data_IF_033110045143
#
_entry.id   IF_033110045143
#
_cell.length_a   1.000
_cell.length_b   1.000
_cell.length_c   1.000
_cell.angle_alpha   90.00
_cell.angle_beta   90.00
_cell.angle_gamma   90.00
#
_symmetry.space_group_name_H-M   'P 1'
#
loop_
_entity.id
_entity.type
_entity.pdbx_description
1 polymer ?
#
# COMPACT_ATOMS: atom_id res chain seq x y z
N UNK A 1 -15.05 -1.03 57.51
CA UNK A 1 -14.35 -0.88 56.48
C UNK A 1 -14.03 -2.51 55.73
N UNK A 2 -14.93 -2.83 55.55
CA UNK A 2 -15.78 -4.48 54.71
C UNK A 2 -16.52 -4.38 53.97
N UNK A 3 -17.63 -3.48 54.01
CA UNK A 3 -18.69 -3.57 52.99
C UNK A 3 -18.80 -2.81 51.81
N UNK A 4 -17.85 -1.12 52.28
CA UNK A 4 -17.54 -0.50 50.82
C UNK A 4 -16.91 -1.06 49.82
N UNK A 5 -16.08 -2.01 50.10
CA UNK A 5 -15.53 -2.68 49.00
C UNK A 5 -16.14 -3.60 48.31
N UNK A 6 -17.08 -4.38 49.03
CA UNK A 6 -18.33 -5.34 48.08
C UNK A 6 -18.71 -5.10 47.09
N UNK A 7 -19.19 -3.37 47.76
CA UNK A 7 -20.18 -2.55 46.36
C UNK A 7 -19.62 -2.22 45.56
N UNK A 8 -18.34 -1.88 45.77
CA UNK A 8 -17.51 -1.41 44.77
C UNK A 8 -17.21 -2.37 43.40
N UNK A 9 -17.03 -4.11 44.04
CA UNK A 9 -16.78 -4.72 43.08
C UNK A 9 -17.82 -5.02 42.38
N UNK A 10 -19.09 -5.46 43.08
CA UNK A 10 -20.61 -5.04 42.86
C UNK A 10 -21.22 -4.40 42.08
N UNK A 11 -20.27 -3.28 42.02
CA UNK A 11 -20.63 -2.20 41.02
C UNK A 11 -19.93 -2.75 39.96
N UNK A 12 -18.73 -2.79 39.76
CA UNK A 12 -17.60 -2.57 38.58
C UNK A 12 -18.45 -3.78 37.76
N UNK A 13 -18.89 -5.45 38.12
CA UNK A 13 -19.18 -6.42 37.62
C UNK A 13 -20.43 -5.81 36.65
N UNK A 14 -21.00 -5.26 37.52
CA UNK A 14 -22.84 -4.95 37.36
C UNK A 14 -22.43 -3.96 35.81
N UNK A 15 -21.46 -3.19 35.93
CA UNK A 15 -20.99 -2.41 34.84
C UNK A 15 -20.16 -3.08 33.64
N UNK A 16 -19.41 -4.38 34.03
CA UNK A 16 -19.14 -4.66 32.90
C UNK A 16 -20.02 -6.19 32.57
N UNK A 17 -21.19 -6.18 33.01
CA UNK A 17 -22.06 -7.48 32.48
C UNK A 17 -22.82 -6.06 31.71
N UNK A 18 -23.61 -4.97 32.24
CA UNK A 18 -24.49 -4.16 31.05
C UNK A 18 -23.31 -3.44 29.82
N UNK A 19 -22.00 -3.40 29.80
CA UNK A 19 -20.92 -3.52 28.82
C UNK A 19 -21.30 -4.32 27.75
N UNK A 20 -21.08 -5.40 28.47
CA UNK A 20 -21.43 -7.08 27.31
C UNK A 20 -22.54 -7.02 27.11
N UNK A 21 -23.98 -6.99 27.89
CA UNK A 21 -25.20 -7.15 27.08
C UNK A 21 -25.87 -5.93 26.71
N UNK A 22 -25.33 -4.38 26.36
CA UNK A 22 -25.41 -3.85 25.88
C UNK A 22 -24.73 -3.71 23.98
N UNK A 23 -24.69 -4.85 23.57
CA UNK A 23 -23.96 -5.10 22.02
C UNK A 23 -24.30 -6.26 21.49
N UNK A 24 -25.56 -6.31 22.04
CA UNK A 24 -26.59 -6.78 20.76
C UNK A 24 -27.89 -6.13 20.15
N UNK A 25 -27.35 -6.11 18.98
CA UNK A 25 -28.33 -5.34 17.79
C UNK A 25 -28.76 -3.71 17.95
N UNK A 26 -28.02 -3.03 17.80
CA UNK A 26 -27.87 -2.05 17.00
C UNK A 26 -27.26 -2.23 15.48
N UNK A 27 -28.15 -2.37 14.71
CA UNK A 27 -28.18 -2.23 12.78
C UNK A 27 -27.98 -0.67 13.30
N UNK A 28 -26.09 -0.77 12.72
CA UNK A 28 -26.24 0.99 12.69
C UNK A 28 -26.10 0.32 10.96
N UNK A 29 -27.49 1.28 10.49
CA UNK A 29 -27.35 1.30 8.81
C UNK A 29 -26.03 2.37 8.31
N UNK A 30 -25.46 3.00 9.38
CA UNK A 30 -24.18 3.80 8.83
C UNK A 30 -23.26 2.93 8.83
N UNK A 31 -22.77 2.24 8.24
CA UNK A 31 -21.80 1.39 8.19
C UNK A 31 -20.93 2.57 6.75
N UNK A 32 -20.77 3.95 6.83
CA UNK A 32 -20.62 4.84 5.93
C UNK A 32 -19.18 4.36 5.09
N UNK A 33 -19.52 4.00 4.04
CA UNK A 33 -18.96 4.24 2.86
C UNK A 33 -17.09 3.64 3.10
N UNK A 34 -16.55 2.36 3.82
CA UNK A 34 -15.25 1.89 3.26
C UNK A 34 -14.70 2.77 2.20
N UNK A 35 -13.91 3.52 2.35
CA UNK A 35 -12.60 4.14 1.29
C UNK A 35 -12.73 3.50 0.54
N UNK A 36 -13.08 3.59 -0.72
CA UNK A 36 -13.38 2.56 -1.73
C UNK A 36 -12.15 2.97 -2.86
N UNK A 37 -10.65 2.44 -2.24
CA UNK A 37 -9.24 3.03 -2.79
C UNK A 37 -9.17 2.49 -4.18
N UNK A 38 -9.56 3.02 -5.51
CA UNK A 38 -9.47 2.76 -6.88
C UNK A 38 -8.34 1.58 -7.24
N UNK A 39 -7.43 2.06 -6.05
CA UNK A 39 -5.67 1.79 -6.65
C UNK A 39 -5.71 0.25 -6.26
N UNK A 40 -6.43 -0.22 -5.61
CA UNK A 40 -6.84 -1.67 -5.43
C UNK A 40 -7.11 -2.86 -6.49
N UNK A 41 -7.84 -2.25 -7.34
CA UNK A 41 -8.09 -2.95 -8.75
C UNK A 41 -6.59 -3.09 -9.22
N UNK A 42 -5.83 -2.63 -9.30
CA UNK A 42 -4.68 -3.17 -9.60
C UNK A 42 -3.87 -4.31 -9.44
N UNK A 43 -4.30 -4.89 -7.89
CA UNK A 43 -3.64 -5.82 -7.20
C UNK A 43 -4.51 -7.40 -7.49
N UNK A 44 -5.70 -7.33 -7.69
CA UNK A 44 -6.82 -8.08 -7.58
C UNK A 44 -6.58 -8.55 -9.35
N UNK A 45 -6.10 -8.29 -9.93
CA UNK A 45 -6.06 -8.94 -11.30
C UNK A 45 -6.89 -9.01 -12.35
N UNK A 46 -8.31 -8.07 -12.20
CA UNK A 46 -9.41 -8.26 -12.56
C UNK A 46 -9.32 -7.11 -13.62
N UNK A 47 -9.51 -7.43 -15.06
CA UNK A 47 -9.57 -6.46 -16.13
C UNK A 47 -10.29 -5.04 -15.76
N UNK A 48 -10.12 -4.10 -15.33
CA UNK A 48 -10.86 -2.98 -15.77
C UNK A 48 -11.48 -2.31 -16.77
N UNK A 49 -12.30 -2.66 -17.27
CA UNK A 49 -13.31 -1.87 -18.47
C UNK A 49 -14.67 -1.88 -16.72
N UNK A 50 -14.45 -0.92 -15.84
CA UNK A 50 -15.18 -0.88 -14.60
C UNK A 50 -15.84 0.52 -14.72
N UNK A 51 -17.15 0.94 -15.49
CA UNK A 51 -17.72 1.79 -14.98
C UNK A 51 -18.96 0.63 -13.69
N UNK A 52 -18.97 2.05 -12.81
CA UNK A 52 -19.38 1.70 -11.83
C UNK A 52 -20.87 2.25 -11.67
N UNK A 53 -21.83 1.35 -11.72
CA UNK A 53 -23.05 1.57 -12.13
C UNK A 53 -23.37 1.53 -10.46
N UNK A 54 -23.36 3.06 -9.91
CA UNK A 54 -24.08 3.60 -8.60
C UNK A 54 -23.63 5.16 -8.80
N UNK A 55 -23.99 5.75 -9.20
CA UNK A 55 -24.09 7.00 -9.42
C UNK A 55 -23.18 8.01 -9.18
N UNK A 56 -21.82 7.41 -8.76
CA UNK A 56 -20.67 7.93 -8.56
C UNK A 56 -19.49 8.06 -9.58
N UNK A 57 -19.49 8.47 -10.45
CA UNK A 57 -18.91 8.98 -11.81
C UNK A 57 -17.46 7.57 -12.31
N UNK A 58 -17.59 7.07 -13.28
CA UNK A 58 -16.25 5.77 -13.28
C UNK A 58 -14.96 6.53 -12.74
N UNK A 59 -14.43 5.64 -12.34
CA UNK A 59 -12.50 5.84 -11.87
C UNK A 59 -12.09 5.86 -13.01
N UNK A 60 -10.73 6.12 -13.56
CA UNK A 60 -10.00 5.88 -14.46
C UNK A 60 -8.48 5.69 -13.53
N UNK A 61 -8.09 4.50 -13.36
CA UNK A 61 -6.68 3.93 -12.79
C UNK A 61 -5.56 3.31 -13.81
N UNK A 62 -4.80 4.04 -13.42
CA UNK A 62 -3.57 3.98 -14.53
C UNK A 62 -2.28 3.36 -13.41
N UNK A 63 -1.53 2.21 -14.45
CA UNK A 63 -0.39 1.63 -13.74
C UNK A 63 0.76 1.68 -14.87
N UNK A 64 2.03 1.80 -14.24
CA UNK A 64 3.16 1.33 -14.76
C UNK A 64 4.74 0.73 -14.01
N UNK A 65 4.87 -0.40 -14.42
CA UNK A 65 6.15 -1.31 -13.60
C UNK A 65 5.48 -2.45 -13.67
N UNK A 66 6.27 -3.34 -13.07
CA UNK A 66 6.34 -4.53 -12.85
C UNK A 66 5.61 -5.53 -11.84
N UNK A 67 5.44 -6.78 -12.24
CA UNK A 67 5.10 -7.96 -11.49
C UNK A 67 6.02 -9.35 -11.81
N UNK A 68 5.85 -9.67 -10.74
CA UNK A 68 7.14 -10.69 -10.62
C UNK A 68 5.95 -12.22 -10.32
N UNK A 69 6.13 -13.52 -10.54
CA UNK A 69 5.02 -14.57 -9.92
C UNK A 69 6.25 -15.54 -9.85
N UNK A 70 6.23 -16.48 -8.67
CA UNK A 70 7.03 -17.51 -8.50
C UNK A 70 5.99 -18.78 -7.38
N UNK A 71 6.47 -19.88 -7.16
CA UNK A 71 5.77 -20.79 -6.67
C UNK A 71 6.05 -20.13 -5.16
N UNK A 72 6.59 -19.37 -4.73
CA UNK A 72 7.22 -18.63 -3.54
C UNK A 72 7.72 -17.61 -3.45
N UNK A 73 7.77 -16.21 -2.59
CA UNK A 73 8.24 -15.89 -2.17
C UNK A 73 8.16 -15.12 -0.69
N UNK A 74 9.00 -14.99 -0.14
CA UNK A 74 9.22 -14.55 1.45
C UNK A 74 9.38 -12.95 1.70
N UNK A 75 9.44 -11.95 0.72
CA UNK A 75 9.99 -10.75 0.77
C UNK A 75 10.62 -9.87 -0.71
N UNK A 76 10.22 -8.59 -0.09
CA UNK A 76 10.95 -7.83 -1.15
C UNK A 76 11.61 -7.00 -0.79
N UNK A 77 12.17 -6.09 -0.87
CA UNK A 77 13.12 -4.90 -0.46
C UNK A 77 13.24 -4.00 -1.83
N UNK A 78 12.65 -2.74 -1.76
CA UNK A 78 12.21 -1.89 -3.00
C UNK A 78 12.88 -0.24 -2.52
N UNK A 79 13.50 0.36 -2.97
CA UNK A 79 13.79 1.28 -3.02
C UNK A 79 13.23 2.29 -3.99
N UNK A 80 12.49 3.75 -3.74
CA UNK A 80 11.56 4.67 -4.89
C UNK A 80 11.96 5.72 -4.33
N UNK A 81 12.08 6.89 -5.25
CA UNK A 81 11.94 8.26 -5.26
C UNK A 81 10.46 8.59 -4.88
N UNK A 82 10.45 9.97 -3.78
CA UNK A 82 9.48 10.31 -3.45
C UNK A 82 8.79 12.11 -3.99
N UNK A 83 7.84 12.41 -4.75
CA UNK A 83 7.47 13.51 -5.29
C UNK A 83 6.43 14.68 -4.49
N UNK A 84 6.64 15.81 -4.69
CA UNK A 84 5.41 16.13 -4.44
C UNK A 84 4.64 16.63 -5.58
N UNK A 85 3.09 16.15 -5.65
CA UNK A 85 2.21 16.13 -6.82
C UNK A 85 0.96 17.11 -7.35
N UNK A 86 0.82 17.60 -7.69
CA UNK A 86 -0.52 18.75 -8.25
C UNK A 86 -1.69 17.81 -8.66
N UNK A 87 -2.40 16.99 -7.67
CA UNK A 87 -3.16 16.75 -7.70
C UNK A 87 -4.32 17.08 -7.58
N UNK A 88 -6.04 16.88 -8.10
CA UNK A 88 -7.04 17.21 -7.87
C UNK A 88 -7.74 16.73 -6.24
N UNK A 89 -9.14 17.22 -6.33
CA UNK A 89 -9.89 16.40 -5.15
C UNK A 89 -9.48 15.06 -4.85
N UNK A 90 -10.06 15.21 -6.38
CA UNK A 90 -10.64 13.30 -6.29
C UNK A 90 -9.83 12.57 -7.08
N UNK A 91 -8.01 12.83 -7.26
CA UNK A 91 -7.11 11.88 -7.77
C UNK A 91 -6.57 11.39 -6.77
N UNK A 92 -5.54 10.48 -6.97
CA UNK A 92 -4.77 9.40 -5.74
C UNK A 92 -3.96 9.48 -7.14
N UNK A 93 -2.43 9.67 -6.89
CA UNK A 93 -1.39 9.04 -7.43
C UNK A 93 0.07 8.89 -6.51
N UNK A 94 0.87 8.01 -6.99
CA UNK A 94 2.31 7.20 -6.18
C UNK A 94 2.67 6.02 -6.49
N UNK A 95 3.38 5.52 -5.85
CA UNK A 95 4.10 4.29 -5.83
C UNK A 95 3.79 3.46 -5.03
N UNK A 96 4.34 2.36 -5.20
CA UNK A 96 3.45 1.37 -4.34
C UNK A 96 3.96 -0.11 -4.37
N UNK A 97 4.27 -1.28 -3.55
CA UNK A 97 5.18 -2.45 -3.44
C UNK A 97 3.80 -3.22 -3.22
N UNK A 98 2.72 -4.27 -3.91
CA UNK A 98 2.11 -5.06 -3.69
C UNK A 98 3.03 -6.61 -3.23
N UNK A 99 2.22 -7.30 -2.27
CA UNK A 99 2.94 -8.80 -1.92
C UNK A 99 1.68 -9.70 -2.11
N UNK A 100 0.97 -10.91 -2.68
CA UNK A 100 0.14 -11.17 -2.36
C UNK A 100 0.15 -12.92 -2.79
N UNK A 101 -1.06 -13.03 -3.00
CA UNK A 101 -0.89 -14.87 -3.11
C UNK A 101 -2.14 -15.04 -4.06
N UNK A 102 -1.78 -15.40 -4.92
CA UNK A 102 -3.13 -15.97 -6.33
C UNK A 102 -4.68 -17.21 -5.35
N UNK A 103 -5.46 -16.88 -5.62
CA UNK A 103 -6.73 -17.62 -4.94
C UNK A 103 -7.68 -16.90 -5.06
N UNK A 104 -8.65 -17.81 -4.27
CA UNK A 104 -10.09 -17.22 -4.67
C UNK A 104 -10.28 -16.69 -3.37
N UNK A 105 -9.02 -16.64 -2.35
CA UNK A 105 -9.24 -15.85 -1.41
C UNK A 105 -7.41 -14.92 -1.69
N UNK A 106 -7.85 -13.91 -1.86
CA UNK A 106 -6.59 -13.12 -2.12
C UNK A 106 -6.45 -12.29 -1.35
N UNK A 107 -5.43 -12.43 -0.47
CA UNK A 107 -4.39 -12.09 0.36
C UNK A 107 -3.35 -10.77 -0.45
N UNK A 108 -3.78 -9.49 0.64
CA UNK A 108 -2.68 -8.98 -0.05
C UNK A 108 -1.90 -7.83 0.96
N UNK A 109 -0.69 -7.21 0.80
CA UNK A 109 -0.23 -5.94 1.41
C UNK A 109 0.38 -5.51 0.40
N UNK A 110 -0.38 -3.97 0.47
CA UNK A 110 -0.01 -3.26 -0.01
C UNK A 110 0.73 -1.82 0.86
N UNK A 111 2.17 -1.72 0.43
CA UNK A 111 2.94 -0.34 0.63
C UNK A 111 2.96 0.42 -0.31
N UNK A 112 3.49 1.73 0.15
CA UNK A 112 3.42 2.68 -0.86
C UNK A 112 3.52 4.06 -0.44
N UNK A 113 3.69 4.90 -1.25
CA UNK A 113 3.48 6.94 -1.34
C UNK A 113 2.56 7.27 -1.88
N UNK A 114 2.12 7.94 -1.66
CA UNK A 114 1.11 8.83 -2.40
C UNK A 114 0.20 10.29 -2.05
N UNK A 115 0.17 10.86 -3.31
CA UNK A 115 -0.85 12.30 -2.67
C UNK A 115 -2.15 11.79 -3.09
N UNK A 116 -2.95 11.84 -1.96
CA UNK A 116 -3.89 11.61 -1.55
C UNK A 116 -5.15 12.83 -1.13
N UNK A 117 -5.78 13.97 -1.81
CA UNK A 117 -6.52 14.87 -0.81
C UNK A 117 -7.72 14.74 -0.68
N UNK A 118 -8.71 13.66 -0.98
CA UNK A 118 -9.50 13.43 -0.20
C UNK A 118 -9.50 12.48 1.15
N UNK A 119 -8.17 11.57 1.09
CA UNK A 119 -8.03 11.18 2.66
C UNK A 119 -7.73 12.09 3.30
N UNK A 120 -6.32 12.45 3.07
CA UNK A 120 -5.53 13.39 4.12
C UNK A 120 -6.07 14.91 4.54
N UNK A 121 -7.16 15.32 3.37
CA UNK A 121 -7.26 16.74 3.59
C UNK A 121 -6.27 17.68 3.45
N UNK A 122 -5.07 17.39 2.90
CA UNK A 122 -3.92 17.95 2.26
C UNK A 122 -3.78 17.76 0.66
N UNK A 123 -2.52 18.12 0.25
CA UNK A 123 -1.57 18.15 -0.95
C UNK A 123 -0.08 17.24 -0.95
N UNK A 124 0.01 17.00 0.57
CA UNK A 124 1.76 16.61 0.43
C UNK A 124 1.61 14.76 0.05
N UNK A 125 2.43 14.51 0.13
CA UNK A 125 3.02 12.87 -0.12
C UNK A 125 2.47 12.25 1.23
N UNK A 126 2.26 10.69 1.37
CA UNK A 126 2.29 10.19 2.52
C UNK A 126 2.20 8.94 2.66
N UNK A 127 3.21 8.42 3.46
CA UNK A 127 3.18 6.68 3.08
C UNK A 127 2.01 6.32 3.64
N UNK A 128 1.83 5.28 2.97
CA UNK A 128 0.72 4.60 3.49
C UNK A 128 0.81 2.92 3.40
N UNK A 129 0.24 2.42 4.57
CA UNK A 129 -0.06 0.74 4.44
C UNK A 129 -1.70 0.26 4.23
N UNK A 130 -1.25 -0.79 3.32
CA UNK A 130 -3.13 -1.41 3.48
C UNK A 130 -2.70 -2.97 2.93
N UNK A 131 -3.89 -3.48 4.15
CA UNK A 131 -3.79 -5.35 3.86
C UNK A 131 -5.54 -5.56 3.59
N UNK A 132 -5.27 -7.09 2.86
CA UNK A 132 -6.71 -7.33 2.60
C UNK A 132 -6.82 -8.65 2.90
N UNK A 133 -7.65 -9.52 2.79
CA UNK A 133 -7.84 -11.08 3.17
C UNK A 133 -8.64 -11.74 2.20
N UNK A 134 -9.54 -11.11 1.76
CA UNK A 134 -10.92 -11.08 0.80
C UNK A 134 -10.91 -10.99 -0.27
N UNK A 135 -10.37 -10.09 -0.89
CA UNK A 135 -10.37 -10.09 -2.69
C UNK A 135 -11.14 -8.65 -2.40
N UNK A 136 -10.96 -7.80 -1.47
CA UNK A 136 -11.95 -6.60 -0.96
C UNK A 136 -13.49 -6.58 -1.48
N UNK A 137 -14.14 -7.98 -0.56
CA UNK A 137 -15.70 -8.19 -0.13
C UNK A 137 -15.52 -7.45 0.73
N UNK A 138 -14.85 -7.92 1.72
CA UNK A 138 -15.57 -7.26 3.24
C UNK A 138 -13.98 -6.85 4.43
N UNK A 139 -12.83 -7.79 4.15
CA UNK A 139 -11.98 -7.32 5.18
C UNK A 139 -10.64 -6.98 4.82
N UNK A 140 -10.07 -5.99 5.23
CA UNK A 140 -9.03 -5.27 5.43
C UNK A 140 -8.87 -4.13 5.96
N UNK A 141 -7.81 -2.93 5.74
CA UNK A 141 -8.06 -1.59 6.10
C UNK A 141 -6.85 -1.12 5.79
N UNK A 142 -6.75 0.36 5.23
CA UNK A 142 -6.29 0.94 5.26
C UNK A 142 -5.71 2.06 6.68
N UNK A 143 -4.45 1.98 6.33
CA UNK A 143 -3.42 2.65 7.36
C UNK A 143 -3.71 2.28 8.95
N UNK A 144 -4.09 2.97 9.42
CA UNK A 144 -4.88 2.60 10.79
C UNK A 144 -5.97 2.83 11.62
N UNK A 145 -6.78 2.76 10.47
CA UNK A 145 -8.24 3.30 10.47
C UNK A 145 -8.74 2.29 11.18
N UNK A 146 -8.65 1.05 11.13
CA UNK A 146 -8.94 0.04 11.83
C UNK A 146 -7.60 -0.89 12.35
N UNK A 147 -8.05 -1.84 13.21
CA UNK A 147 -7.13 -3.05 13.55
C UNK A 147 -6.18 -3.79 12.55
N UNK A 148 -5.29 -4.04 12.19
CA UNK A 148 -4.40 -4.76 11.89
C UNK A 148 -2.89 -4.94 11.78
N UNK A 149 -2.38 -3.71 11.24
CA UNK A 149 -0.94 -3.40 11.08
C UNK A 149 -0.93 -3.25 12.69
N UNK A 150 0.30 -3.40 12.85
CA UNK A 150 1.11 -3.22 14.53
C UNK A 150 2.16 -2.46 14.19
N UNK A 151 1.93 -1.49 14.31
CA UNK A 151 3.28 -0.10 14.76
C UNK A 151 4.42 -0.80 15.49
N UNK A 152 5.24 -0.40 15.43
CA UNK A 152 6.53 -0.95 16.39
C UNK A 152 6.69 0.04 17.36
N UNK A 153 7.00 -0.02 18.86
CA UNK A 153 6.84 1.09 19.62
C UNK A 153 8.51 1.89 19.95
N UNK A 154 7.95 3.08 19.73
CA UNK A 154 8.98 3.99 19.17
C UNK A 154 9.29 4.09 17.38
N UNK A 155 8.63 3.45 17.06
CA UNK A 155 9.41 3.86 15.42
C UNK A 155 8.73 5.52 15.13
N UNK A 156 9.28 6.59 14.45
CA UNK A 156 8.89 7.55 14.17
C UNK A 156 8.51 7.41 12.61
N UNK A 157 8.29 6.37 12.22
CA UNK A 157 7.71 6.27 10.56
C UNK A 157 6.83 5.11 11.31
N UNK A 158 5.46 5.54 10.76
CA UNK A 158 4.37 5.51 11.13
C UNK A 158 3.12 5.30 9.79
N UNK A 159 1.99 4.81 9.23
CA UNK A 159 1.50 5.01 8.25
C UNK A 159 0.46 6.14 8.40
N UNK A 160 0.37 7.31 7.39
CA UNK A 160 -0.09 8.19 6.98
C UNK A 160 0.47 9.07 7.74
N UNK A 161 1.89 9.05 8.19
CA UNK A 161 2.93 10.45 7.73
C UNK A 161 3.20 11.29 6.80
N UNK A 162 3.18 12.53 6.71
CA UNK A 162 3.65 12.97 5.72
C UNK A 162 5.03 13.24 5.30
N UNK A 163 5.59 13.03 4.43
CA UNK A 163 6.65 13.00 4.01
C UNK A 163 7.42 13.80 3.42
N UNK A 164 8.58 14.53 4.09
CA UNK A 164 9.20 15.79 3.74
C UNK A 164 10.99 15.45 4.16
N UNK A 165 11.82 15.99 3.58
CA UNK A 165 11.44 16.70 2.30
C UNK A 165 11.59 15.29 1.03
N UNK A 166 10.89 15.67 0.02
CA UNK A 166 10.70 15.48 -1.37
C UNK A 166 11.84 15.75 -2.55
N UNK A 167 12.09 14.38 -3.68
CA UNK A 167 12.39 14.82 -4.83
C UNK A 167 11.90 15.80 -6.00
N UNK A 168 12.77 16.62 -5.88
CA UNK A 168 12.67 17.60 -7.24
C UNK A 168 13.01 17.26 -8.89
N UNK A 169 12.09 17.33 -9.72
CA UNK A 169 12.38 16.73 -10.93
C UNK A 169 13.45 17.06 -11.48
N UNK A 170 14.67 16.16 -12.00
CA UNK A 170 15.88 16.81 -12.49
C UNK A 170 16.46 17.55 -11.51
N UNK A 171 16.74 17.49 -10.07
CA UNK A 171 17.01 18.36 -8.84
C UNK A 171 17.46 17.40 -8.08
N UNK A 172 17.48 17.57 -6.67
CA UNK A 172 18.20 16.56 -5.42
C UNK A 172 16.74 15.32 -5.52
N UNK A 173 17.06 14.22 -5.46
CA UNK A 173 16.45 12.90 -5.09
C UNK A 173 16.34 12.78 -3.26
N UNK A 174 15.37 12.17 -2.89
CA UNK A 174 14.82 11.86 -1.61
C UNK A 174 13.81 10.45 -2.18
N UNK A 175 14.56 9.35 -0.89
CA UNK A 175 14.17 8.03 -1.62
C UNK A 175 13.71 7.81 -0.50
N UNK A 176 12.63 6.77 -0.69
CA UNK A 176 12.09 5.68 0.51
C UNK A 176 11.93 4.36 0.07
N UNK A 177 12.58 3.52 1.15
CA UNK A 177 12.95 2.44 1.46
C UNK A 177 12.14 1.66 1.58
N UNK A 178 11.43 0.45 1.37
CA UNK A 178 10.75 -0.55 1.83
C UNK A 178 11.25 -1.99 1.90
N UNK A 179 11.86 -2.80 3.18
CA UNK A 179 11.57 -3.78 3.18
C UNK A 179 10.71 -4.17 3.39
N UNK A 180 10.26 -5.55 3.37
CA UNK A 180 8.49 -6.63 4.07
C UNK A 180 9.26 -8.01 3.52
N UNK A 181 9.44 -8.74 4.83
CA UNK A 181 9.55 -10.10 5.10
C UNK A 181 9.28 -10.89 6.02
N UNK A 182 8.74 -12.21 5.67
CA UNK A 182 8.24 -12.66 6.31
C UNK A 182 9.23 -13.25 7.12
N UNK A 183 8.78 -13.33 8.97
CA UNK A 183 9.91 -14.06 10.00
C UNK A 183 9.50 -15.36 10.25
N UNK A 184 9.50 -16.10 11.36
CA UNK A 184 9.84 -17.25 11.44
C UNK A 184 8.41 -17.35 12.39
N UNK A 185 8.17 -16.50 12.91
CA UNK A 185 6.61 -16.41 13.82
C UNK A 185 5.59 -16.25 12.44
N UNK A 186 5.74 -16.22 11.03
CA UNK A 186 4.68 -15.47 9.92
C UNK A 186 4.53 -14.66 9.88
N UNK A 187 4.48 -13.88 10.98
CA UNK A 187 4.77 -12.07 10.44
C UNK A 187 5.05 -11.64 9.48
N UNK A 188 4.11 -10.57 8.50
CA UNK A 188 5.10 -9.76 7.89
C UNK A 188 5.71 -8.74 8.51
N UNK A 189 7.20 -8.35 8.34
CA UNK A 189 7.50 -7.31 8.44
C UNK A 189 7.92 -6.07 8.07
N UNK A 190 7.45 -5.17 8.23
CA UNK A 190 7.97 -3.87 7.47
C UNK A 190 9.01 -2.78 8.13
N UNK A 191 9.70 -2.88 7.32
CA UNK A 191 10.80 -2.01 7.59
C UNK A 191 10.65 -0.90 6.54
N UNK A 192 11.29 0.51 7.13
CA UNK A 192 10.87 1.86 6.38
C UNK A 192 11.94 2.21 6.71
N UNK A 193 12.40 3.24 5.59
CA UNK A 193 14.12 4.35 6.11
C UNK A 193 13.26 5.40 4.84
N UNK A 194 13.47 6.78 5.40
CA UNK A 194 13.00 7.85 4.65
C UNK A 194 15.25 8.87 4.72
N UNK A 195 15.37 8.79 3.41
CA UNK A 195 16.81 9.23 3.20
C UNK A 195 17.96 8.56 4.27
N UNK A 196 17.36 7.53 4.79
CA UNK A 196 17.71 6.77 5.72
C UNK A 196 18.22 5.08 5.24
N UNK A 197 18.77 4.45 6.07
CA UNK A 197 18.84 2.72 6.14
C UNK A 197 17.40 2.38 6.97
N UNK A 198 16.64 1.52 6.52
CA UNK A 198 15.34 0.79 6.65
C UNK A 198 15.71 0.17 7.90
N UNK A 199 14.49 0.92 8.70
CA UNK A 199 14.38 0.01 10.52
C UNK A 199 12.73 -0.56 10.41
N UNK A 200 13.03 -1.38 11.78
CA UNK A 200 11.48 -1.81 12.26
C UNK A 200 10.49 -1.12 11.76
N UNK A 201 9.52 -1.08 11.36
CA UNK A 201 8.44 -0.33 11.79
C UNK A 201 7.53 -0.80 12.06
N UNK A 202 7.27 -1.64 11.97
CA UNK A 202 5.79 -2.24 12.41
C UNK A 202 5.39 -3.77 11.72
N UNK A 203 4.62 -4.78 11.73
CA UNK A 203 4.04 -5.78 11.52
C UNK A 203 3.00 -6.08 11.05
N UNK A 204 2.21 -6.92 10.19
CA UNK A 204 0.92 -7.35 9.66
C UNK A 204 1.27 -8.56 10.06
N UNK A 205 0.12 -8.73 11.16
CA UNK A 205 0.37 -10.38 11.70
C UNK A 205 -0.06 -11.61 10.87
N UNK A 206 0.48 -12.81 11.40
CA UNK A 206 0.26 -13.80 10.57
C UNK A 206 -1.58 -14.33 10.38
N UNK A 207 -2.29 -14.03 11.24
CA UNK A 207 -3.22 -13.79 11.49
C UNK A 207 -4.84 -13.14 10.98
N UNK A 208 -3.90 -12.44 10.32
CA UNK A 208 -4.87 -11.21 9.41
C UNK A 208 -5.13 -12.19 8.16
N UNK A 209 -4.04 -12.74 7.80
CA UNK A 209 -4.01 -13.76 6.27
C UNK A 209 -5.04 -15.32 6.92
N UNK A 210 -5.07 -15.81 5.27
CA UNK A 210 -5.33 -17.12 5.08
C UNK A 210 -4.14 -17.05 4.42
N UNK A 211 -4.32 -17.57 2.84
CA UNK A 211 -2.64 -17.85 1.74
C UNK A 211 -1.28 -17.04 2.45
N UNK A 212 -1.53 -15.54 2.38
CA UNK A 212 -0.06 -15.00 2.76
C UNK A 212 0.36 -15.52 4.46
N UNK A 213 -0.31 -16.09 4.58
CA UNK A 213 -0.15 -16.78 6.08
C UNK A 213 1.31 -17.61 6.06
N UNK A 214 1.52 -18.29 4.96
CA UNK A 214 2.76 -19.53 4.38
C UNK A 214 3.76 -18.75 3.46
N UNK A 215 3.21 -18.29 2.36
CA UNK A 215 4.17 -17.59 1.14
C UNK A 215 3.27 -16.37 0.87
N UNK A 216 3.87 -15.58 -0.07
CA UNK A 216 3.39 -15.11 -1.63
C UNK A 216 3.35 -15.62 -2.42
N UNK A 217 2.62 -15.67 -3.51
CA UNK A 217 3.32 -16.34 -4.84
C UNK A 217 3.34 -14.75 -5.98
N UNK A 218 2.84 -13.80 -5.26
CA UNK A 218 2.92 -12.43 -6.30
C UNK A 218 3.87 -11.56 -4.93
N UNK A 219 4.32 -10.35 -5.92
CA UNK A 219 4.93 -9.64 -5.93
C UNK A 219 4.66 -8.49 -6.90
N UNK A 220 4.62 -7.34 -7.03
CA UNK A 220 3.79 -6.05 -7.89
C UNK A 220 5.21 -4.76 -7.37
N UNK A 221 6.09 -4.10 -8.21
CA UNK A 221 6.14 -2.51 -7.70
C UNK A 221 6.18 -1.72 -8.88
N UNK A 222 4.54 -0.95 -8.74
CA UNK A 222 4.97 0.26 -9.60
C UNK A 222 4.32 1.49 -9.24
N UNK A 223 4.46 2.61 -9.97
CA UNK A 223 3.30 3.57 -10.11
C UNK A 223 2.18 3.12 -10.47
N UNK A 224 1.25 4.18 -10.19
CA UNK A 224 -0.20 4.59 -10.57
C UNK A 224 -0.58 6.18 -9.95
N UNK A 225 -1.31 6.02 -11.04
CA UNK A 225 -2.66 7.03 -11.18
C UNK A 225 -3.69 6.61 -11.09
N UNK A 226 -4.92 7.58 -10.17
CA UNK A 226 -6.24 7.47 -10.18
C UNK A 226 -7.06 8.87 -10.64
N UNK A 227 -8.09 8.84 -11.37
CA UNK A 227 -8.89 9.86 -11.56
C UNK A 227 -10.28 9.64 -11.96
N UNK A 228 -10.89 10.22 -11.21
CA UNK A 228 -12.79 10.74 -11.76
C UNK A 228 -12.72 11.53 -12.79
N UNK A 229 -12.12 12.56 -13.46
CA UNK A 229 -12.24 13.36 -13.86
C UNK A 229 -11.40 13.05 -15.63
N UNK A 230 -11.32 13.72 -16.65
CA UNK A 230 -11.02 13.46 -17.52
C UNK A 230 -8.71 14.08 -18.14
N UNK A 231 -9.18 14.92 -16.70
CA UNK A 231 -7.61 15.51 -15.97
C UNK A 231 -6.66 14.50 -15.55
N UNK A 232 -5.55 14.17 -15.91
CA UNK A 232 -4.58 13.22 -16.04
C UNK A 232 -3.93 13.68 -14.35
N UNK A 233 -3.48 12.73 -13.21
CA UNK A 233 -2.90 13.07 -12.27
C UNK A 233 -1.78 12.59 -12.98
N UNK A 234 -0.49 13.51 -12.26
CA UNK A 234 0.96 13.08 -12.59
C UNK A 234 1.63 11.71 -11.89
N UNK A 235 2.18 10.69 -12.72
CA UNK A 235 2.25 9.30 -11.74
C UNK A 235 4.00 9.91 -12.01
N UNK A 236 4.62 9.31 -10.45
CA UNK A 236 5.86 9.34 -9.90
C UNK A 236 6.41 10.51 -9.98
N UNK A 237 7.19 11.54 -10.98
CA UNK A 237 7.28 12.58 -11.08
C UNK A 237 6.91 13.58 -12.39
N UNK A 238 5.82 12.72 -12.57
CA UNK A 238 5.06 13.54 -13.53
C UNK A 238 5.32 13.03 -15.17
N UNK A 239 6.86 12.87 -15.25
CA UNK A 239 7.66 12.96 -16.74
C UNK A 239 7.69 11.26 -17.11
N UNK A 240 7.35 11.13 -18.72
CA UNK A 240 7.90 9.47 -18.71
C UNK A 240 8.90 8.87 -18.67
N UNK A 241 9.69 7.87 -19.02
CA UNK A 241 10.62 7.00 -18.85
C UNK A 241 11.56 7.63 -19.40
N UNK A 242 11.50 8.07 -21.09
CA UNK A 242 12.22 8.66 -22.18
C UNK A 242 12.84 10.26 -21.52
N UNK A 243 12.17 10.55 -19.96
CA UNK A 243 12.86 11.97 -19.89
C UNK A 243 13.98 11.69 -18.44
N UNK A 244 14.83 12.44 -18.64
CA UNK A 244 16.07 12.32 -16.95
C UNK A 244 15.68 12.56 -15.59
N UNK A 245 14.17 13.51 -15.81
CA UNK A 245 13.42 13.52 -14.69
C UNK A 245 12.47 12.42 -14.25
N UNK A 246 12.11 11.59 -14.66
CA UNK A 246 11.57 10.32 -14.26
C UNK A 246 11.92 9.92 -13.44
N UNK A 247 10.48 9.32 -12.60
CA UNK A 247 10.89 8.82 -11.08
C UNK A 247 11.52 7.21 -11.37
N UNK A 248 11.98 6.34 -10.46
CA UNK A 248 12.26 5.22 -10.22
C UNK A 248 12.06 4.22 -9.04
N UNK A 249 12.28 3.19 -9.42
CA UNK A 249 12.15 2.19 -9.01
C UNK A 249 14.09 1.72 -9.10
N UNK A 250 14.50 1.69 -7.77
CA UNK A 250 15.83 1.19 -7.57
C UNK A 250 15.64 0.06 -6.60
N UNK A 251 17.07 -0.97 -6.40
CA UNK A 251 17.52 -1.94 -5.49
C UNK A 251 15.97 -2.44 -5.08
N UNK A 252 15.54 -3.25 -6.57
CA UNK A 252 14.24 -4.04 -6.12
C UNK A 252 14.92 -5.52 -6.16
N UNK A 253 14.76 -5.83 -4.90
CA UNK A 253 15.54 -7.74 -4.35
C UNK A 253 14.66 -8.24 -4.27
N UNK A 254 14.01 -9.75 -4.29
CA UNK A 254 13.07 -10.41 -3.72
C UNK A 254 13.84 -10.98 -2.85
N UNK A 255 12.81 -11.61 -1.85
CA UNK A 255 13.90 -12.12 -0.66
C UNK A 255 13.23 -14.00 -0.68
N UNK A 256 13.75 -15.20 -0.54
CA UNK A 256 13.62 -16.26 -0.73
C UNK A 256 13.53 -16.69 1.13
N UNK A 257 13.25 -17.96 1.00
CA UNK A 257 12.77 -18.24 2.66
C UNK A 257 13.86 -18.48 3.88
N UNK A 258 14.76 -18.19 3.13
CA UNK A 258 16.13 -18.50 3.22
C UNK A 258 16.94 -17.22 4.26
N UNK A 259 16.04 -16.18 3.73
CA UNK A 259 16.77 -14.48 3.49
C UNK A 259 17.50 -14.30 2.50
N UNK A 260 17.92 -14.87 1.22
CA UNK A 260 18.79 -14.92 0.25
C UNK A 260 17.53 -13.29 -0.21
N UNK A 261 18.87 -12.93 -1.05
CA UNK A 261 18.36 -11.57 -1.95
C UNK A 261 18.45 -12.20 -3.52
N UNK A 262 17.65 -12.04 -4.45
CA UNK A 262 18.04 -11.87 -5.87
C UNK A 262 17.41 -10.45 -6.75
N UNK A 263 18.08 -9.93 -7.84
CA UNK A 263 17.59 -8.98 -8.54
C UNK A 263 15.91 -9.40 -9.18
N UNK A 264 15.22 -8.53 -9.63
CA UNK A 264 14.36 -9.11 -10.33
C UNK A 264 14.43 -9.45 -12.25
N UNK A 265 14.22 -10.37 -12.68
CA UNK A 265 14.00 -10.82 -13.67
C UNK A 265 14.38 -9.54 -15.05
N UNK A 266 15.28 -9.35 -15.84
CA UNK A 266 15.09 -8.13 -16.72
C UNK A 266 14.00 -8.55 -18.01
N UNK A 267 13.85 -9.85 -18.23
CA UNK A 267 12.77 -9.98 -19.30
C UNK A 267 10.94 -9.96 -18.91
N UNK A 268 11.38 -9.49 -18.02
CA UNK A 268 9.73 -9.29 -17.35
C UNK A 268 8.92 -7.87 -18.41
N UNK A 269 7.77 -8.77 -18.78
CA UNK A 269 7.21 -7.75 -19.76
C UNK A 269 6.82 -6.77 -18.55
N UNK A 270 6.32 -4.88 -19.10
CA UNK A 270 5.87 -4.02 -18.32
C UNK A 270 4.27 -4.04 -18.09
N UNK A 271 3.75 -3.89 -17.47
CA UNK A 271 2.16 -4.14 -17.01
C UNK A 271 2.11 -2.36 -16.71
N UNK A 272 1.60 -1.69 -18.12
CA UNK A 272 0.84 -0.52 -18.35
C UNK A 272 -0.61 -1.11 -19.14
N UNK A 273 -1.35 -0.17 -18.63
CA UNK A 273 -2.90 -0.14 -19.37
C UNK A 273 -3.07 1.21 -20.42
N UNK A 274 -2.02 2.17 -19.94
CA UNK A 274 -1.95 3.28 -21.07
C UNK A 274 -0.72 3.83 -21.75
N UNK A 275 0.22 2.83 -22.07
CA UNK A 275 1.50 3.00 -22.74
C UNK A 275 2.18 4.64 -23.13
N UNK A 276 1.16 5.08 -23.42
CA UNK A 276 1.01 6.41 -24.29
C UNK A 276 1.03 7.41 -23.42
N UNK A 277 0.60 6.99 -22.04
CA UNK A 277 0.22 8.33 -21.02
C UNK A 277 1.07 8.26 -19.75
N UNK A 278 1.07 5.98 -19.55
CA UNK A 278 1.89 6.61 -18.42
C UNK A 278 2.46 4.65 -18.97
N UNK A 279 4.13 4.99 -18.22
CA UNK A 279 4.88 3.76 -18.73
C UNK A 279 5.86 3.69 -17.84
N UNK A 280 6.59 2.22 -17.67
CA UNK A 280 7.76 2.20 -17.15
C UNK A 280 9.04 1.77 -18.30
N UNK A 281 9.94 1.77 -18.31
CA UNK A 281 11.15 1.39 -18.75
C UNK A 281 11.12 0.26 -18.83
N UNK A 282 12.38 -0.45 -19.64
CA UNK A 282 12.72 -2.16 -19.87
C UNK A 282 13.81 -1.82 -18.06
N UNK A 283 13.71 -2.89 -17.26
CA UNK A 283 14.76 -3.09 -16.20
C UNK A 283 15.96 -3.24 -16.70
N UNK A 284 16.65 -2.47 -15.98
CA UNK A 284 18.37 -2.39 -16.17
C UNK A 284 19.25 -3.59 -15.48
N UNK A 285 20.43 -3.81 -15.71
CA UNK A 285 21.47 -4.73 -15.17
C UNK A 285 21.58 -4.55 -13.59
N UNK A 286 20.93 -3.61 -13.38
CA UNK A 286 21.09 -3.36 -11.30
C UNK A 286 19.69 -3.49 -10.66
N UNK A 287 18.49 -3.90 -11.77
CA UNK A 287 17.29 -4.25 -11.70
C UNK A 287 16.84 -2.55 -10.89
N UNK A 288 16.77 -1.55 -11.70
CA UNK A 288 16.46 -0.49 -11.89
C UNK A 288 15.55 -0.14 -12.68
N UNK A 289 14.51 0.62 -13.15
CA UNK A 289 13.54 1.15 -13.93
C UNK A 289 13.11 2.43 -14.21
N UNK A 290 12.33 3.59 -14.84
CA UNK A 290 12.41 4.63 -14.53
C UNK A 290 10.48 4.42 -14.84
N UNK A 291 9.50 5.26 -14.24
CA UNK A 291 8.42 4.73 -14.36
C UNK A 291 7.59 6.84 -14.60
N UNK A 292 6.47 6.45 -15.06
CA UNK A 292 5.81 8.12 -14.92
C UNK A 292 4.99 8.59 -16.06
N UNK A 293 4.90 9.43 -16.43
CA UNK A 293 4.10 10.49 -17.14
C UNK A 293 2.53 11.35 -16.29
N UNK A 294 1.99 12.21 -17.69
CA UNK A 294 2.22 11.75 -18.77
C UNK A 294 2.80 12.95 -19.22
N UNK A 295 3.81 14.00 -18.64
CA UNK A 295 4.76 14.50 -19.58
C UNK A 295 5.75 14.03 -20.15
N UNK A 296 6.22 14.40 -21.52
CA UNK A 296 7.06 14.28 -21.74
C UNK A 296 8.64 14.88 -21.29
#
# INVERSE_FOLDING_TARGET
MGEVNLFIELLCVLIFAQYIAGSQDLKDDRVTSLHQDPSIYMIVNRSIKTQQSNGQGAYFVFSAGYEMNSESYYGIEVTTDVYGLSVDQEQNSGAMVGIGSKGDDVNAIVVGWHVYPKYYGDAYPHFFVRWMRDSHQQTGCYNLDCPGYVPEPGSSIVPGISINPVSEPGGTKHIIIFKIFKDGAGDWLLHCGLDSEPYLIGRFPASLFTTLRTKADYMRVAGYAVSRTTHLAPMGSGYLPTNPKAASFSNVQLIDQDGLTSKIPRDLPAIENSPSMYSASPIDFEGKFTYGGPLE
#
